data_IF_422268760371
#
_entry.id   IF_422268760371
#
_cell.length_a   1.000
_cell.length_b   1.000
_cell.length_c   1.000
_cell.angle_alpha   90.00
_cell.angle_beta   90.00
_cell.angle_gamma   90.00
#
_symmetry.space_group_name_H-M   'P 1'
#
loop_
_entity.id
_entity.type
_entity.pdbx_description
1 polymer ?
#
# COMPACT_ATOMS: atom_id res chain seq x y z
N UNK A 1 24.84 -2.12 -13.83
CA UNK A 1 24.89 -2.53 -13.47
C UNK A 1 26.13 -1.91 -12.07
N UNK A 2 27.26 -0.63 -11.85
CA UNK A 2 27.94 -0.47 -11.85
C UNK A 2 27.53 0.47 -10.37
N UNK A 3 26.17 1.01 -10.52
CA UNK A 3 25.85 1.66 -9.06
C UNK A 3 26.02 0.66 -8.06
N UNK A 4 25.69 -0.27 -7.81
CA UNK A 4 25.04 -1.39 -6.76
C UNK A 4 25.98 -1.43 -6.10
N UNK A 5 27.31 -1.50 -6.20
CA UNK A 5 28.66 -1.92 -5.32
C UNK A 5 29.17 -0.61 -5.12
N UNK A 6 28.81 0.73 -4.84
CA UNK A 6 29.37 1.94 -3.82
C UNK A 6 29.04 1.78 -2.66
N UNK A 7 28.12 1.07 -1.79
CA UNK A 7 27.51 0.94 -0.45
C UNK A 7 28.19 -0.07 0.13
N UNK A 8 29.72 -0.45 -0.16
CA UNK A 8 30.20 -1.27 1.10
C UNK A 8 31.04 0.31 2.16
N UNK A 9 29.87 -0.21 2.68
CA UNK A 9 30.34 0.94 4.08
C UNK A 9 32.31 0.82 4.43
N UNK A 10 32.72 2.08 4.31
CA UNK A 10 33.79 2.34 4.48
C UNK A 10 33.56 3.93 4.90
N UNK A 11 34.49 4.72 5.94
CA UNK A 11 34.80 6.04 6.36
C UNK A 11 33.05 6.57 7.41
N UNK A 12 31.81 6.23 7.17
CA UNK A 12 31.47 7.29 8.02
C UNK A 12 30.24 7.69 7.69
N UNK A 13 30.97 8.11 6.07
CA UNK A 13 29.55 9.12 5.17
C UNK A 13 28.65 8.32 4.66
N UNK A 14 27.41 8.62 4.61
CA UNK A 14 25.74 8.30 4.13
C UNK A 14 26.82 7.82 2.38
N UNK A 15 26.75 6.82 1.98
CA UNK A 15 26.42 6.60 0.20
C UNK A 15 25.40 7.39 -0.58
N UNK A 16 25.37 7.60 -1.46
CA UNK A 16 24.44 8.09 -2.66
C UNK A 16 23.60 7.13 -3.05
N UNK A 17 22.29 7.77 -2.56
CA UNK A 17 21.02 7.11 -2.26
C UNK A 17 20.89 6.61 -3.71
N UNK A 18 20.27 5.76 -4.68
CA UNK A 18 19.61 5.59 -5.64
C UNK A 18 18.39 7.07 -6.10
N UNK A 19 17.84 7.12 -4.94
CA UNK A 19 16.53 7.86 -4.71
C UNK A 19 17.13 8.71 -4.37
N UNK A 20 17.57 10.22 -4.37
CA UNK A 20 17.62 11.23 -3.72
C UNK A 20 16.44 12.23 -3.52
N UNK A 21 16.61 12.71 -2.07
CA UNK A 21 15.70 13.97 -2.03
C UNK A 21 15.65 15.12 -3.05
N UNK A 22 14.45 15.27 -3.59
CA UNK A 22 14.29 16.17 -4.92
C UNK A 22 14.37 17.69 -4.05
N UNK A 23 15.27 18.37 -4.41
CA UNK A 23 15.50 19.94 -3.72
C UNK A 23 14.34 20.94 -4.05
N UNK A 24 13.44 20.51 -5.10
CA UNK A 24 11.95 20.83 -5.24
C UNK A 24 10.97 19.89 -5.11
N UNK A 25 9.68 20.77 -4.42
CA UNK A 25 8.26 19.84 -4.11
C UNK A 25 8.27 19.48 -5.82
N UNK A 26 7.82 18.25 -6.05
CA UNK A 26 7.11 17.77 -7.23
C UNK A 26 5.63 17.63 -6.89
N UNK A 27 5.30 18.21 -7.10
CA UNK A 27 3.63 18.39 -7.23
C UNK A 27 3.15 16.99 -7.82
N UNK A 28 2.23 16.31 -6.77
CA UNK A 28 1.95 14.81 -7.19
C UNK A 28 0.81 15.25 -8.03
N UNK A 29 0.70 16.34 -9.12
CA UNK A 29 -0.29 15.56 -9.84
C UNK A 29 0.52 16.26 -11.53
N UNK A 30 -0.22 16.24 -12.45
CA UNK A 30 0.29 16.70 -13.78
C UNK A 30 -0.30 18.11 -13.99
N UNK A 31 1.05 18.96 -13.66
CA UNK A 31 1.14 20.48 -13.37
C UNK A 31 1.30 20.41 -15.25
N UNK A 32 0.58 20.79 -15.72
CA UNK A 32 1.04 21.82 -16.95
C UNK A 32 1.42 23.08 -16.23
N UNK A 33 2.92 22.85 -16.71
CA UNK A 33 3.56 23.87 -16.44
C UNK A 33 3.63 24.54 -17.95
N UNK A 34 3.16 25.51 -17.88
CA UNK A 34 3.01 26.76 -19.22
C UNK A 34 4.35 26.54 -19.64
N UNK A 35 4.81 26.02 -20.50
CA UNK A 35 5.84 26.18 -21.22
C UNK A 35 5.46 26.71 -22.70
N UNK A 36 6.21 27.99 -23.36
CA UNK A 36 6.00 28.81 -24.28
C UNK A 36 6.66 28.06 -25.49
N UNK A 37 6.63 28.49 -26.98
CA UNK A 37 5.99 27.83 -27.83
C UNK A 37 7.17 26.95 -28.49
N UNK A 38 6.51 25.47 -28.84
CA UNK A 38 7.36 24.57 -29.79
C UNK A 38 8.93 23.97 -29.92
N UNK A 39 9.26 23.56 -28.56
CA UNK A 39 9.95 21.88 -28.82
C UNK A 39 8.52 20.60 -27.85
N UNK A 40 8.60 19.50 -28.65
CA UNK A 40 7.96 18.74 -28.02
C UNK A 40 8.48 18.09 -26.73
N UNK A 41 8.87 18.86 -25.65
CA UNK A 41 9.32 18.37 -24.28
C UNK A 41 9.08 17.42 -23.71
N UNK A 42 9.13 16.26 -24.68
CA UNK A 42 9.01 14.91 -24.11
C UNK A 42 9.29 14.42 -22.49
N UNK A 43 8.75 14.97 -21.55
CA UNK A 43 8.76 14.47 -20.04
C UNK A 43 9.55 12.80 -20.00
N UNK A 44 10.72 12.74 -19.58
CA UNK A 44 10.83 11.81 -19.82
C UNK A 44 10.12 10.57 -18.44
N UNK A 45 9.22 9.85 -18.83
CA UNK A 45 8.94 8.73 -17.81
C UNK A 45 10.25 8.52 -16.83
N UNK A 46 9.35 8.29 -15.79
CA UNK A 46 10.40 7.53 -14.69
C UNK A 46 10.39 6.06 -15.16
N UNK A 47 9.13 5.58 -14.94
CA UNK A 47 8.80 3.69 -15.12
C UNK A 47 9.71 3.61 -16.80
N UNK A 48 9.61 4.34 -17.67
CA UNK A 48 10.00 3.91 -18.69
C UNK A 48 11.52 3.58 -18.80
N UNK A 49 12.25 4.36 -18.10
CA UNK A 49 13.53 4.66 -17.96
C UNK A 49 14.50 3.89 -17.04
N UNK A 50 13.04 3.27 -15.56
CA UNK A 50 13.78 2.59 -14.64
C UNK A 50 13.36 1.03 -14.74
N UNK A 51 12.54 0.98 -15.65
CA UNK A 51 11.88 -0.44 -16.22
C UNK A 51 12.66 -0.44 -17.89
N UNK A 52 13.21 -0.65 -18.16
CA UNK A 52 13.54 -0.71 -19.89
C UNK A 52 12.95 -2.08 -20.34
N UNK A 53 13.11 -3.03 -19.64
CA UNK A 53 12.62 -4.26 -19.79
C UNK A 53 11.08 -4.87 -19.88
N UNK A 54 10.49 -3.66 -18.65
CA UNK A 54 8.87 -3.72 -19.02
C UNK A 54 8.41 -2.64 -19.78
N UNK A 55 9.23 -1.93 -20.10
CA UNK A 55 8.75 -1.30 -21.33
C UNK A 55 9.70 -0.24 -22.01
N UNK A 56 9.96 -1.78 -23.40
CA UNK A 56 10.97 -2.02 -23.95
C UNK A 56 11.39 -0.74 -25.29
N UNK A 57 9.97 -0.20 -25.64
CA UNK A 57 10.17 0.99 -26.66
C UNK A 57 9.78 2.75 -25.86
N UNK A 58 10.04 2.40 -24.50
CA UNK A 58 10.34 3.91 -23.77
C UNK A 58 8.85 4.76 -23.91
N UNK A 59 7.70 3.55 -23.82
CA UNK A 59 6.38 4.48 -23.78
C UNK A 59 5.77 3.71 -23.16
N UNK A 60 4.40 4.71 -22.44
CA UNK A 60 3.05 3.68 -21.99
C UNK A 60 3.21 3.43 -20.72
N UNK A 61 4.36 4.53 -19.89
CA UNK A 61 4.77 4.40 -18.84
C UNK A 61 3.72 4.92 -17.68
N UNK A 62 3.96 4.22 -16.54
CA UNK A 62 2.69 5.06 -15.37
C UNK A 62 2.73 6.97 -15.33
N UNK A 63 1.93 7.14 -15.49
CA UNK A 63 1.79 8.71 -15.64
C UNK A 63 1.73 9.23 -16.77
N UNK A 64 2.64 8.71 -17.99
CA UNK A 64 2.32 8.85 -19.18
C UNK A 64 1.36 9.87 -19.65
N UNK A 65 1.53 10.55 -20.56
CA UNK A 65 0.67 11.58 -21.42
C UNK A 65 -0.01 11.01 -22.53
N UNK A 66 -1.43 10.97 -21.70
CA UNK A 66 -2.44 10.24 -22.65
C UNK A 66 -3.59 11.02 -23.11
N UNK A 67 -4.63 10.47 -24.24
CA UNK A 67 -5.83 11.32 -24.68
C UNK A 67 -6.58 10.76 -23.48
N UNK A 68 -6.66 9.76 -22.58
CA UNK A 68 -7.62 9.31 -21.22
C UNK A 68 -6.46 9.25 -19.97
N UNK A 69 -7.37 10.19 -19.13
CA UNK A 69 -6.20 10.16 -17.85
C UNK A 69 -6.25 9.06 -17.21
N UNK A 70 -5.58 8.03 -16.89
CA UNK A 70 -5.54 7.26 -16.04
C UNK A 70 -5.06 7.55 -14.39
N UNK A 71 -5.59 6.92 -13.35
CA UNK A 71 -5.01 7.12 -11.86
C UNK A 71 -4.02 6.26 -11.78
N UNK A 72 -2.85 6.90 -11.00
CA UNK A 72 -2.18 5.95 -11.32
C UNK A 72 -2.00 4.57 -10.18
N UNK A 73 -3.04 4.36 -9.63
CA UNK A 73 -3.02 3.22 -8.73
C UNK A 73 -4.05 1.84 -10.12
N UNK A 74 -5.03 2.63 -10.52
CA UNK A 74 -5.47 1.84 -11.73
C UNK A 74 -4.44 1.40 -12.69
N UNK A 75 -3.81 2.67 -13.23
CA UNK A 75 -2.86 1.91 -14.16
C UNK A 75 -2.05 0.62 -13.46
N UNK A 76 -1.20 1.03 -12.16
CA UNK A 76 -0.31 -0.40 -11.51
C UNK A 76 -1.38 -1.42 -11.44
N UNK A 77 -2.34 -1.53 -11.45
CA UNK A 77 -3.67 -2.65 -11.11
C UNK A 77 -3.55 -3.53 -12.43
N UNK A 78 -3.35 -2.48 -13.64
CA UNK A 78 -3.49 -2.92 -15.17
C UNK A 78 -2.32 -3.53 -15.31
N UNK A 79 -1.11 -2.86 -15.01
CA UNK A 79 -0.07 -3.79 -14.77
C UNK A 79 0.15 -5.22 -14.55
N UNK A 80 -0.40 -4.87 -13.15
CA UNK A 80 -0.09 -6.29 -12.36
C UNK A 80 -0.76 -7.27 -12.88
N UNK A 81 -2.18 -7.17 -14.08
CA UNK A 81 -3.35 -7.63 -14.20
C UNK A 81 -2.84 -8.13 -15.88
N UNK A 82 -1.63 -7.47 -16.39
CA UNK A 82 -1.10 -7.75 -17.74
C UNK A 82 -1.19 -8.80 -18.24
N UNK A 83 -1.29 -9.76 -19.28
CA UNK A 83 -1.65 -10.86 -20.15
C UNK A 83 -0.25 -11.64 -19.28
N UNK A 84 0.95 -10.67 -20.03
CA UNK A 84 2.42 -12.25 -19.73
C UNK A 84 2.43 -12.45 -18.43
N UNK A 85 2.03 -11.70 -17.39
CA UNK A 85 2.44 -11.65 -15.76
C UNK A 85 4.18 -10.96 -15.53
N UNK A 86 4.45 -10.11 -16.35
CA UNK A 86 5.56 -9.94 -16.47
C UNK A 86 6.08 -8.60 -15.39
N UNK A 87 5.52 -7.97 -15.61
CA UNK A 87 5.16 -6.36 -14.28
C UNK A 87 4.98 -7.30 -12.92
N UNK A 88 3.98 -8.13 -12.72
CA UNK A 88 3.84 -9.20 -10.83
C UNK A 88 4.70 -9.93 -10.68
N UNK A 89 5.51 -10.38 -11.88
CA UNK A 89 6.82 -11.62 -11.53
C UNK A 89 8.19 -10.40 -11.50
N UNK A 90 8.10 -9.65 -11.58
CA UNK A 90 9.54 -8.31 -11.74
C UNK A 90 9.66 -8.26 -10.08
N UNK A 91 10.81 -8.21 -9.64
CA UNK A 91 11.60 -8.23 -8.37
C UNK A 91 10.43 -6.95 -7.70
N UNK A 92 11.49 -6.05 -8.37
CA UNK A 92 11.18 -4.77 -8.10
C UNK A 92 10.06 -3.91 -8.39
N UNK A 93 9.61 -4.28 -9.29
CA UNK A 93 8.12 -3.29 -9.71
C UNK A 93 7.42 -3.02 -9.24
N UNK A 94 6.38 -4.19 -8.23
CA UNK A 94 5.46 -3.84 -7.09
C UNK A 94 5.56 -3.29 -5.96
N UNK A 95 6.88 -3.00 -5.64
CA UNK A 95 7.68 -2.34 -4.67
C UNK A 95 8.02 -1.18 -4.95
N UNK A 96 8.00 -0.38 -5.96
CA UNK A 96 8.78 0.76 -6.65
C UNK A 96 7.52 1.38 -6.67
N UNK A 97 6.44 1.36 -7.16
CA UNK A 97 5.14 1.27 -7.30
C UNK A 97 4.31 1.46 -6.18
N UNK A 98 4.85 -0.03 -5.43
CA UNK A 98 3.28 0.80 -3.89
C UNK A 98 4.55 1.95 -3.39
N UNK A 99 5.58 1.91 -3.11
CA UNK A 99 6.34 2.34 -2.46
C UNK A 99 6.00 4.24 -2.58
N UNK A 100 5.97 4.86 -4.35
CA UNK A 100 5.35 5.57 -4.89
C UNK A 100 4.12 6.31 -4.24
N UNK A 101 3.54 5.28 -4.36
CA UNK A 101 1.63 5.14 -4.01
C UNK A 101 1.53 5.70 -2.81
N UNK A 102 2.55 4.97 -1.97
CA UNK A 102 2.32 4.98 -0.05
C UNK A 102 2.80 6.59 -0.42
N UNK A 103 3.69 6.99 -0.73
CA UNK A 103 4.22 8.20 -0.83
C UNK A 103 3.50 9.61 -1.35
N UNK A 104 2.66 8.86 -2.51
CA UNK A 104 1.85 10.20 -2.81
C UNK A 104 1.08 10.10 -1.75
N UNK A 105 0.26 9.18 -1.24
CA UNK A 105 -0.96 8.79 -0.19
C UNK A 105 -0.80 9.98 1.27
N UNK A 106 0.73 9.61 1.79
CA UNK A 106 1.38 10.66 2.48
C UNK A 106 1.47 11.81 2.16
N UNK A 107 2.00 12.57 0.80
CA UNK A 107 2.14 13.90 0.05
C UNK A 107 1.02 14.77 0.32
N UNK A 108 -0.24 13.55 -0.07
CA UNK A 108 -1.37 14.39 -0.10
C UNK A 108 -1.96 14.66 0.88
N UNK A 109 -1.84 14.30 2.17
CA UNK A 109 -2.26 13.96 3.56
C UNK A 109 -2.21 15.31 4.02
N UNK A 110 -0.49 15.49 3.85
CA UNK A 110 1.06 16.59 4.45
C UNK A 110 0.16 18.02 3.77
N UNK A 111 0.02 17.79 2.71
CA UNK A 111 -0.37 19.20 2.00
C UNK A 111 -2.11 19.62 2.25
N UNK A 112 -3.01 18.69 2.34
CA UNK A 112 -4.24 19.76 3.27
C UNK A 112 -4.00 19.88 4.69
N UNK A 113 -2.97 19.57 5.48
CA UNK A 113 -2.27 19.90 6.55
C UNK A 113 -1.42 21.35 6.83
N UNK A 114 -0.74 21.05 5.34
CA UNK A 114 -0.21 22.79 5.36
C UNK A 114 -1.23 23.64 4.72
N UNK A 115 -2.38 23.51 4.58
CA UNK A 115 -3.11 24.69 3.81
C UNK A 115 -3.98 24.69 5.20
N UNK A 116 -3.85 24.44 6.31
CA UNK A 116 -4.68 25.09 7.86
C UNK A 116 -3.83 26.61 7.96
N UNK A 117 -4.62 27.34 8.99
CA UNK A 117 -4.29 28.14 9.10
C UNK A 117 -3.24 28.39 9.89
N UNK A 118 -3.51 28.27 10.99
CA UNK A 118 -2.44 27.64 11.65
C UNK A 118 -1.07 27.27 11.56
N UNK A 119 -0.63 26.16 10.37
CA UNK A 119 0.65 25.94 9.60
C UNK A 119 1.61 26.88 9.87
N UNK A 120 1.40 28.13 9.76
CA UNK A 120 3.00 28.56 10.11
C UNK A 120 2.84 29.60 11.38
N UNK A 121 2.22 29.08 12.05
CA UNK A 121 2.59 29.43 13.63
C UNK A 121 3.21 28.12 13.50
N UNK A 122 2.55 26.74 14.05
CA UNK A 122 2.69 25.64 14.32
C UNK A 122 4.04 24.93 13.43
N UNK A 123 4.76 25.63 12.38
CA UNK A 123 5.61 25.52 11.26
C UNK A 123 7.02 26.20 12.02
N UNK A 124 6.82 27.78 13.01
CA UNK A 124 7.51 28.43 13.53
C UNK A 124 7.94 27.44 15.21
N UNK A 125 7.02 27.20 15.59
CA UNK A 125 7.31 26.26 17.04
C UNK A 125 8.26 24.76 16.63
N UNK A 126 7.56 23.94 15.72
CA UNK A 126 8.60 23.07 15.48
C UNK A 126 10.06 23.58 14.77
N UNK A 127 10.10 24.81 13.92
CA UNK A 127 11.60 25.09 13.74
C UNK A 127 12.53 25.24 15.32
N UNK A 128 11.53 25.43 16.25
CA UNK A 128 12.74 25.19 17.44
C UNK A 128 12.60 24.57 18.20
N UNK A 129 12.58 23.12 17.68
CA UNK A 129 12.56 22.02 18.07
C UNK A 129 14.34 21.67 17.95
N UNK A 130 15.28 21.18 18.78
CA UNK A 130 16.67 20.91 18.76
C UNK A 130 17.08 19.69 18.81
N UNK A 131 18.15 19.07 18.77
CA UNK A 131 18.35 17.08 18.82
C UNK A 131 18.17 16.98 20.62
N UNK A 132 18.37 17.73 21.58
CA UNK A 132 18.48 17.19 22.71
C UNK A 132 17.14 17.27 23.30
N UNK A 133 16.09 17.99 22.89
CA UNK A 133 14.69 18.15 23.26
C UNK A 133 14.01 16.61 22.60
N UNK A 134 14.88 16.21 21.63
CA UNK A 134 14.04 14.90 20.45
C UNK A 134 14.53 13.66 21.52
N UNK A 135 16.09 13.55 22.03
CA UNK A 135 16.97 12.78 22.44
C UNK A 135 15.94 12.78 24.10
N UNK A 136 15.82 13.31 24.84
CA UNK A 136 14.70 13.78 25.94
C UNK A 136 13.51 13.18 25.96
N UNK A 137 12.73 13.44 24.62
CA UNK A 137 11.71 13.05 24.24
C UNK A 137 11.08 11.28 24.23
N UNK A 138 12.65 10.82 23.58
CA UNK A 138 12.81 9.29 23.01
C UNK A 138 13.18 9.03 24.15
N UNK A 139 13.58 9.39 25.67
CA UNK A 139 14.26 8.55 26.67
C UNK A 139 12.93 8.39 27.64
N UNK A 140 12.10 9.69 27.40
CA UNK A 140 10.42 9.00 28.47
C UNK A 140 9.41 8.47 27.46
N UNK A 141 9.94 8.28 26.50
CA UNK A 141 8.55 7.33 25.77
C UNK A 141 9.38 5.90 25.73
N UNK A 142 10.50 5.70 25.98
CA UNK A 142 11.14 4.45 26.62
C UNK A 142 11.05 3.76 28.05
N UNK A 143 11.08 5.08 29.06
CA UNK A 143 10.13 5.04 30.19
C UNK A 143 8.73 5.23 30.37
N UNK A 144 7.48 5.02 29.64
CA UNK A 144 7.04 4.88 29.07
C UNK A 144 5.92 6.42 29.99
N UNK A 145 6.77 7.67 30.05
CA UNK A 145 6.35 8.57 30.52
C UNK A 145 5.41 9.99 29.75
N UNK A 146 4.52 10.63 29.74
CA UNK A 146 4.03 11.22 28.78
C UNK A 146 4.95 12.21 28.13
N UNK A 147 5.01 12.86 27.15
CA UNK A 147 6.55 13.88 26.52
C UNK A 147 5.58 14.90 27.13
N UNK A 148 6.86 15.87 27.42
CA UNK A 148 6.13 16.87 28.59
C UNK A 148 6.53 17.80 27.58
N UNK A 149 7.44 18.00 26.54
CA UNK A 149 7.65 18.94 25.82
C UNK A 149 6.62 20.19 25.10
N UNK A 150 5.99 21.24 24.90
CA UNK A 150 4.54 20.81 24.25
C UNK A 150 5.36 21.25 22.39
N UNK A 151 6.28 21.86 21.80
CA UNK A 151 7.03 21.77 20.60
C UNK A 151 6.73 20.20 20.13
N UNK A 152 7.45 19.03 20.65
CA UNK A 152 7.33 17.94 20.86
C UNK A 152 5.97 16.90 20.36
N UNK A 153 4.80 17.42 21.59
CA UNK A 153 3.92 17.70 21.36
C UNK A 153 3.08 17.83 20.22
N UNK A 154 3.46 19.19 19.64
CA UNK A 154 2.76 19.55 18.13
C UNK A 154 3.25 18.50 17.09
N UNK A 155 4.63 18.75 17.24
CA UNK A 155 5.00 17.59 16.30
C UNK A 155 4.97 16.19 15.95
N UNK A 156 4.11 15.90 16.88
CA UNK A 156 4.23 14.11 17.07
C UNK A 156 2.06 14.40 16.77
N UNK A 157 1.28 15.33 17.16
CA UNK A 157 0.07 15.47 16.92
C UNK A 157 0.41 15.52 15.32
N UNK A 158 1.13 16.83 15.09
CA UNK A 158 0.84 16.64 13.31
C UNK A 158 1.63 15.41 12.22
N UNK A 159 2.31 14.52 12.82
CA UNK A 159 3.05 13.16 12.17
C UNK A 159 1.54 12.20 12.41
N UNK A 160 1.13 11.99 13.72
CA UNK A 160 -0.25 11.47 13.45
C UNK A 160 -1.07 11.30 13.31
N UNK A 161 -1.67 12.92 12.46
CA UNK A 161 -2.66 13.51 11.76
C UNK A 161 -2.20 12.83 10.06
N UNK A 162 -0.74 12.87 9.99
CA UNK A 162 -0.38 12.93 8.83
C UNK A 162 -0.50 10.84 8.36
N UNK A 163 0.07 10.34 9.56
CA UNK A 163 0.11 9.13 9.24
C UNK A 163 -1.33 8.21 9.27
N UNK A 164 -2.24 8.89 9.94
CA UNK A 164 -3.60 7.86 9.67
C UNK A 164 -4.48 7.52 8.78
N UNK A 165 -3.60 8.43 7.18
CA UNK A 165 -4.41 7.70 5.62
C UNK A 165 -3.28 6.58 5.58
N UNK A 166 -1.77 6.75 5.83
CA UNK A 166 -1.05 5.76 6.25
C UNK A 166 -1.35 4.30 6.69
N UNK A 167 -1.67 3.69 5.19
CA UNK A 167 -2.50 1.67 5.40
C UNK A 167 -0.99 1.20 6.43
N UNK A 168 -1.49 0.54 7.26
CA UNK A 168 -0.44 -0.19 8.54
C UNK A 168 0.41 0.88 9.30
N UNK A 169 0.65 2.25 9.46
CA UNK A 169 0.70 2.99 10.72
C UNK A 169 -0.07 2.49 11.92
N UNK A 170 0.52 3.04 12.95
CA UNK A 170 -0.52 3.26 13.89
C UNK A 170 -1.24 4.13 13.94
N UNK A 171 -1.72 5.18 14.00
CA UNK A 171 -2.77 5.89 13.74
C UNK A 171 -3.80 5.28 13.17
N UNK A 172 -2.95 4.10 11.62
CA UNK A 172 -4.41 3.74 11.18
C UNK A 172 -5.25 2.45 11.65
N UNK A 173 -4.25 1.99 12.12
CA UNK A 173 -4.55 0.71 13.34
C UNK A 173 -5.27 1.45 15.09
N UNK A 174 -4.99 2.69 15.26
CA UNK A 174 -6.04 2.94 16.41
C UNK A 174 -7.76 3.42 15.78
N UNK A 175 -7.57 3.88 14.52
CA UNK A 175 -9.18 3.87 13.43
C UNK A 175 -9.67 2.55 13.41
N UNK A 176 -8.61 1.80 13.10
CA UNK A 176 -9.80 -0.08 12.79
C UNK A 176 -10.04 0.35 14.39
N UNK A 177 -9.44 0.36 15.86
CA UNK A 177 -9.91 0.14 16.93
C UNK A 177 -10.96 0.68 17.18
N UNK A 178 -11.06 1.94 17.16
CA UNK A 178 -12.14 2.58 17.54
C UNK A 178 -13.19 2.09 16.41
N UNK A 179 -13.47 1.92 15.24
CA UNK A 179 -14.15 1.16 14.44
C UNK A 179 -14.84 0.04 14.90
N UNK A 180 -14.07 -0.53 15.55
CA UNK A 180 -14.25 -1.80 16.43
C UNK A 180 -15.50 -1.34 17.26
N UNK A 181 -14.50 -0.42 18.24
CA UNK A 181 -15.77 -0.20 19.45
C UNK A 181 -16.71 0.17 19.53
N UNK A 182 -16.87 1.21 18.69
CA UNK A 182 -18.14 2.42 18.12
C UNK A 182 -19.21 0.70 17.28
N UNK A 183 -18.69 -0.01 16.85
CA UNK A 183 -19.35 -0.60 16.15
C UNK A 183 -19.95 -1.97 17.18
N UNK A 184 -19.52 -2.29 18.10
CA UNK A 184 -19.92 -2.74 19.21
C UNK A 184 -20.36 -2.37 20.27
N UNK A 185 -20.27 -1.33 20.54
CA UNK A 185 -21.53 -0.10 21.31
C UNK A 185 -22.37 -0.34 21.21
N UNK A 186 -23.01 -0.17 19.91
CA UNK A 186 -24.50 0.09 18.67
C UNK A 186 -25.08 -1.72 18.63
N UNK A 187 -23.92 -1.96 17.83
CA UNK A 187 -24.22 -3.97 17.65
C UNK A 187 -24.63 -4.88 18.56
N UNK A 188 -23.97 -4.40 20.07
CA UNK A 188 -23.31 -5.38 21.10
C UNK A 188 -21.82 -6.23 20.54
N UNK A 189 -21.25 -6.85 21.86
CA UNK A 189 -20.65 -7.16 21.80
C UNK A 189 -20.07 -8.29 20.29
N UNK A 190 -19.01 -8.57 19.73
CA UNK A 190 -19.21 -9.95 18.43
C UNK A 190 -19.52 -11.32 19.02
N UNK A 191 -20.48 -11.76 18.43
CA UNK A 191 -20.80 -13.08 18.76
C UNK A 191 -19.48 -14.30 18.89
N UNK A 192 -18.93 -13.89 17.65
CA UNK A 192 -17.69 -14.71 16.84
C UNK A 192 -16.27 -13.54 16.53
N UNK A 193 -15.36 -14.17 16.53
CA UNK A 193 -13.97 -13.79 16.74
C UNK A 193 -13.18 -14.63 15.86
N UNK A 194 -13.14 -14.49 14.67
CA UNK A 194 -12.09 -15.93 14.02
C UNK A 194 -11.03 -15.19 12.94
N UNK A 195 -10.00 -15.80 12.93
CA UNK A 195 -9.17 -15.58 12.04
C UNK A 195 -9.27 -16.57 10.79
N UNK A 196 -9.30 -16.33 9.59
CA UNK A 196 -9.61 -17.36 8.55
C UNK A 196 -7.88 -16.70 8.04
N UNK A 197 -7.48 -17.93 7.65
CA UNK A 197 -6.14 -18.62 6.97
C UNK A 197 -6.21 -19.52 6.36
N UNK A 198 -6.18 -18.71 4.78
CA UNK A 198 -6.22 -19.62 3.44
C UNK A 198 -5.01 -20.44 3.44
N UNK A 199 -4.62 -21.38 3.14
CA UNK A 199 -3.30 -22.22 2.68
C UNK A 199 -2.83 -21.70 1.16
N UNK A 200 -2.52 -21.01 1.06
CA UNK A 200 -1.83 -20.94 -1.30
C UNK A 200 -0.74 -22.19 -0.96
N UNK A 201 0.06 -22.62 -0.43
CA UNK A 201 1.02 -23.74 -0.44
C UNK A 201 0.21 -24.86 -0.75
N UNK A 202 -0.96 -25.08 -0.07
CA UNK A 202 -1.60 -26.65 0.02
C UNK A 202 -3.17 -26.43 -1.12
N UNK A 203 -3.51 -25.35 -1.33
CA UNK A 203 -4.48 -25.05 -2.35
C UNK A 203 -4.61 -24.95 -3.66
N UNK A 204 -4.89 -26.37 -4.68
CA UNK A 204 -4.69 -26.04 -6.22
C UNK A 204 -5.14 -24.99 -6.71
N UNK A 205 -6.54 -24.41 -6.35
CA UNK A 205 -7.28 -23.10 -6.26
C UNK A 205 -5.93 -21.87 -6.50
N UNK A 206 -5.11 -21.45 -5.47
CA UNK A 206 -3.92 -21.09 -5.46
C UNK A 206 -3.14 -21.04 -6.71
N UNK A 207 -2.73 -22.20 -7.13
CA UNK A 207 -2.32 -22.05 -8.39
C UNK A 207 -2.54 -21.98 -9.49
N UNK A 208 -4.01 -21.78 -9.79
CA UNK A 208 -4.84 -21.39 -11.05
C UNK A 208 -4.69 -19.93 -11.10
N UNK A 209 -4.30 -18.85 -9.96
CA UNK A 209 -3.38 -17.96 -9.64
C UNK A 209 -2.45 -17.69 -10.54
N UNK A 210 -1.56 -18.51 -9.89
CA UNK A 210 -0.09 -18.50 -10.49
C UNK A 210 0.10 -18.68 -11.56
N UNK A 211 -0.86 -19.76 -11.99
CA UNK A 211 -1.07 -19.95 -14.05
C UNK A 211 -0.62 -21.30 -14.02
N UNK A 212 -1.30 -22.10 -13.48
CA UNK A 212 -1.17 -23.49 -13.40
C UNK A 212 -2.66 -24.34 -14.54
N UNK A 213 -2.73 -24.74 -15.21
CA UNK A 213 -3.87 -25.14 -16.09
C UNK A 213 -4.28 -26.40 -15.00
N UNK A 214 -5.02 -25.55 -14.68
CA UNK A 214 -6.17 -26.88 -13.42
C UNK A 214 -8.34 -26.36 -13.88
N UNK A 215 -8.32 -27.61 -14.79
CA UNK A 215 -9.83 -27.51 -14.79
C UNK A 215 -10.29 -27.38 -13.31
N UNK A 216 -11.18 -25.92 -13.33
CA UNK A 216 -11.74 -25.59 -12.45
C UNK A 216 -13.45 -26.28 -12.79
N UNK A 217 -13.97 -26.75 -14.06
CA UNK A 217 -15.19 -27.24 -13.87
C UNK A 217 -15.09 -28.56 -13.55
N UNK A 218 -14.07 -29.46 -13.94
CA UNK A 218 -13.78 -30.57 -12.92
C UNK A 218 -12.84 -30.94 -12.40
N UNK A 219 -13.17 -29.84 -11.31
CA UNK A 219 -12.03 -30.00 -9.85
C UNK A 219 -11.66 -31.21 -9.25
N UNK A 220 -10.56 -31.57 -8.92
CA UNK A 220 -9.47 -32.07 -8.27
C UNK A 220 -8.90 -31.91 -7.04
N UNK A 221 -9.06 -32.12 -5.67
CA UNK A 221 -8.25 -31.77 -4.71
C UNK A 221 -7.17 -31.65 -4.76
N UNK A 222 -6.34 -32.72 -5.47
CA UNK A 222 -4.84 -33.29 -5.54
C UNK A 222 -4.52 -32.59 -7.09
N UNK A 223 -5.29 -31.75 -8.04
CA UNK A 223 -5.34 -31.70 -9.44
C UNK A 223 -3.85 -30.45 -8.57
N UNK A 224 -3.13 -30.29 -10.23
CA UNK A 224 -1.54 -29.27 -10.08
C UNK A 224 -0.19 -29.90 -9.71
N UNK A 225 0.88 -28.96 -9.37
CA UNK A 225 2.10 -29.49 -9.26
C UNK A 225 2.41 -30.07 -8.21
N UNK A 226 3.41 -30.94 -7.50
CA UNK A 226 4.20 -31.02 -6.59
C UNK A 226 4.39 -29.95 -5.47
N UNK A 227 4.38 -30.18 -4.08
CA UNK A 227 4.68 -29.25 -3.23
C UNK A 227 5.93 -28.38 -3.56
N UNK A 228 7.04 -28.92 -3.74
CA UNK A 228 7.99 -27.94 -4.00
C UNK A 228 7.87 -26.83 -5.16
N UNK A 229 7.05 -27.27 -6.50
CA UNK A 229 6.94 -26.77 -7.81
C UNK A 229 5.36 -25.43 -7.14
N UNK A 230 4.90 -25.77 -6.35
CA UNK A 230 4.04 -25.04 -5.76
C UNK A 230 4.18 -24.06 -5.27
N UNK A 231 5.35 -24.59 -4.09
CA UNK A 231 6.24 -23.31 -3.40
C UNK A 231 7.04 -22.24 -3.92
N UNK A 232 7.22 -22.48 -5.07
CA UNK A 232 8.25 -21.89 -6.30
C UNK A 232 7.38 -21.38 -7.09
N UNK A 233 6.00 -21.39 -7.04
CA UNK A 233 5.12 -20.75 -8.17
C UNK A 233 4.60 -19.25 -7.12
N UNK A 234 4.36 -19.71 -5.97
CA UNK A 234 3.63 -18.71 -5.03
C UNK A 234 5.06 -17.71 -4.65
N UNK A 235 6.32 -18.17 -4.53
CA UNK A 235 7.51 -17.25 -4.17
C UNK A 235 7.41 -16.80 -5.43
N UNK A 236 7.59 -16.88 -6.64
CA UNK A 236 7.82 -16.31 -7.97
C UNK A 236 6.45 -15.03 -8.66
N UNK A 237 5.47 -15.40 -7.27
CA UNK A 237 4.11 -15.23 -8.00
C UNK A 237 3.80 -14.21 -6.93
N UNK A 238 3.82 -13.58 -5.72
CA UNK A 238 3.39 -12.99 -4.32
C UNK A 238 2.05 -12.41 -5.03
N UNK A 239 1.90 -12.28 -6.12
CA UNK A 239 0.67 -11.10 -6.50
C UNK A 239 -0.70 -12.47 -6.85
N UNK A 240 -0.01 -13.60 -6.84
CA UNK A 240 -1.13 -14.48 -7.26
C UNK A 240 -1.47 -15.00 -6.24
N UNK A 241 -0.74 -14.85 -4.68
CA UNK A 241 -0.77 -15.57 -3.93
C UNK A 241 -2.08 -14.66 -2.72
N UNK A 242 -1.81 -13.11 -3.03
CA UNK A 242 -2.47 -12.03 -2.86
C UNK A 242 -3.88 -12.16 -3.28
N UNK A 243 -4.11 -12.45 -4.33
CA UNK A 243 -5.06 -12.95 -5.47
C UNK A 243 -6.27 -13.70 -4.66
N UNK A 244 -5.20 -14.87 -4.45
CA UNK A 244 -6.03 -16.09 -3.72
C UNK A 244 -6.24 -15.79 -2.68
N UNK A 245 -5.84 -15.27 -1.82
CA UNK A 245 -6.37 -14.90 -0.44
C UNK A 245 -7.37 -14.03 -0.47
N UNK A 246 -7.81 -13.01 -1.43
CA UNK A 246 -8.70 -12.35 -1.48
C UNK A 246 -9.86 -12.72 -1.85
N UNK A 247 -9.62 -13.61 -3.03
CA UNK A 247 -10.37 -14.25 -3.54
C UNK A 247 -11.23 -15.68 -2.64
N UNK A 248 -10.40 -16.30 -1.58
CA UNK A 248 -11.57 -16.94 -0.60
C UNK A 248 -11.68 -16.37 0.56
N UNK A 249 -11.17 -15.03 1.12
CA UNK A 249 -12.19 -14.54 1.86
C UNK A 249 -13.39 -13.63 0.88
N UNK A 250 -13.46 -13.31 0.23
CA UNK A 250 -14.70 -12.78 -0.35
C UNK A 250 -15.52 -13.69 -0.40
N UNK A 251 -14.90 -15.30 -0.98
CA UNK A 251 -16.11 -16.23 -1.39
C UNK A 251 -16.27 -16.86 0.09
N UNK A 252 -15.88 -16.90 0.86
CA UNK A 252 -16.25 -17.22 2.36
C UNK A 252 -17.17 -16.03 3.17
N UNK A 253 -17.08 -14.81 2.74
CA UNK A 253 -17.86 -14.26 3.17
C UNK A 253 -19.42 -14.11 2.69
N UNK A 254 -19.14 -14.39 1.04
CA UNK A 254 -20.61 -14.49 0.35
C UNK A 254 -21.14 -15.75 0.57
N UNK A 255 -20.32 -16.56 0.35
CA UNK A 255 -21.23 -18.09 0.25
C UNK A 255 -21.39 -18.87 1.65
N UNK A 256 -20.24 -18.40 2.49
CA UNK A 256 -20.49 -19.10 4.18
C UNK A 256 -21.84 -17.99 4.94
N UNK A 257 -21.02 -16.74 5.18
CA UNK A 257 -21.91 -15.71 5.46
C UNK A 257 -22.82 -14.82 5.29
N UNK A 258 -23.16 -15.32 3.79
CA UNK A 258 -24.19 -14.64 3.49
C UNK A 258 -23.98 -13.06 2.96
N UNK A 259 -22.62 -12.66 3.26
CA UNK A 259 -22.77 -10.96 3.08
C UNK A 259 -21.51 -10.45 1.65
N UNK A 260 -22.44 -10.06 1.24
CA UNK A 260 -21.68 -9.16 0.22
C UNK A 260 -21.48 -7.73 0.18
N UNK A 261 -20.18 -7.33 0.24
CA UNK A 261 -20.15 -6.02 0.58
C UNK A 261 -18.99 -5.29 -0.66
N UNK A 262 -19.51 -4.08 -1.46
CA UNK A 262 -19.17 -3.16 -2.61
C UNK A 262 -19.31 -2.24 -1.89
N UNK A 263 -18.70 -1.17 -2.51
CA UNK A 263 -18.29 0.43 -2.26
C UNK A 263 -19.57 1.03 -1.70
N UNK A 264 -20.57 0.85 -2.52
CA UNK A 264 -21.71 1.25 -2.45
C UNK A 264 -22.86 0.75 -1.55
N UNK A 265 -22.94 -0.96 -1.36
CA UNK A 265 -24.32 -1.11 -0.73
C UNK A 265 -23.09 -3.04 0.28
N UNK A 266 -23.77 -2.86 1.33
CA UNK A 266 -23.67 -4.30 1.50
C UNK A 266 -25.13 -4.68 1.97
N UNK A 267 -24.96 -6.10 1.09
CA UNK A 267 -25.75 -7.09 1.35
C UNK A 267 -25.93 -8.50 2.47
N UNK A 268 -26.91 -8.51 2.95
CA UNK A 268 -26.89 -9.53 4.07
C UNK A 268 -28.09 -10.31 3.90
N UNK A 269 -27.79 -11.53 3.23
CA UNK A 269 -28.75 -13.14 3.46
C UNK A 269 -28.20 -13.63 4.75
N UNK A 270 -29.30 -15.00 4.59
CA UNK A 270 -28.96 -15.94 5.90
C UNK A 270 -27.71 -16.52 5.41
N UNK A 271 -26.76 -16.79 6.31
CA UNK A 271 -25.59 -17.56 6.40
C UNK A 271 -25.54 -19.10 7.19
N UNK A 272 -24.50 -19.17 7.32
CA UNK A 272 -24.33 -20.32 8.25
C UNK A 272 -24.27 -20.18 9.79
N UNK A 273 -24.54 -18.70 10.60
CA UNK A 273 -24.44 -17.95 11.34
C UNK A 273 -26.20 -16.94 11.60
N UNK A 274 -26.66 -17.78 10.57
CA UNK A 274 -27.90 -16.67 10.17
C UNK A 274 -27.56 -16.05 9.41
N UNK A 275 -28.50 -14.35 9.78
CA UNK A 275 -28.22 -13.15 9.22
C UNK A 275 -27.50 -12.57 10.00
N UNK A 276 -26.05 -11.83 9.39
CA UNK A 276 -24.88 -11.36 9.72
C UNK A 276 -25.67 -10.02 9.71
N UNK A 277 -25.65 -9.18 11.01
CA UNK A 277 -26.01 -7.92 11.45
C UNK A 277 -25.05 -7.29 11.35
N UNK A 278 -23.49 -7.40 11.54
CA UNK A 278 -22.70 -6.46 11.46
C UNK A 278 -21.20 -7.29 11.06
N UNK A 279 -20.60 -6.93 10.57
CA UNK A 279 -18.83 -7.58 10.01
C UNK A 279 -18.06 -6.60 10.24
N UNK A 280 -16.74 -6.89 10.97
CA UNK A 280 -15.54 -5.96 10.67
C UNK A 280 -14.39 -6.53 9.99
N UNK A 281 -13.76 -6.77 8.99
CA UNK A 281 -13.01 -7.66 8.61
C UNK A 281 -11.41 -6.53 8.46
N UNK A 282 -10.36 -6.88 9.02
CA UNK A 282 -8.89 -6.69 8.73
C UNK A 282 -8.13 -7.76 8.12
N UNK A 283 -7.02 -6.90 7.37
CA UNK A 283 -6.32 -8.05 6.90
C UNK A 283 -4.80 -8.05 8.22
N UNK A 284 -4.01 -8.46 8.61
CA UNK A 284 -2.75 -8.23 9.09
C UNK A 284 -1.89 -8.51 8.70
#
# INVERSE_FOLDING_TARGET
MAWGLANLWKQGKEGGYSVRHGRKPRDGGADNLDSGPEEANVKPNFFEKAFPFLFPYGRGGLEDDRPTTLDFREHIRWCLRYHDRRFRKHETFPFVAFGIAQRQETLSSARLQMRRKTFNADAQIMASITEEMLEHAQQQEEDKVPITDPAIQLLRSHVHTSSGRIMGSDASRYRLRSQIWSTSLYMNPPSLWVTINPCDLHDPIAQVFAGEDIDLDNFISSAGPDKDQRAQNIANDPYAAAKFFHFMIRTILRTLFGVEASDYMVKSHPGIFGRVRAYFGTVE
#
